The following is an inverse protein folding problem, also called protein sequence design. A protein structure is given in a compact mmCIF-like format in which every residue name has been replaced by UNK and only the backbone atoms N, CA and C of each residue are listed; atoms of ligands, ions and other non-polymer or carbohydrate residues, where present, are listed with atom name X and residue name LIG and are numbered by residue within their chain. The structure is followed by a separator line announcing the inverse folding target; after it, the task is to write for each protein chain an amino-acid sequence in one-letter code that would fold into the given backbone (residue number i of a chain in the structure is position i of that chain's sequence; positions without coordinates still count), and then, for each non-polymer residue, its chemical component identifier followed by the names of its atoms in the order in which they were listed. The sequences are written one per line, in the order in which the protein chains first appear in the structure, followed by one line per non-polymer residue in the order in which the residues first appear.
data_IF_209718198785
#
_entry.id   IF_209718198785
#
_cell.length_a   1.000
_cell.length_b   1.000
_cell.length_c   1.000
_cell.angle_alpha   90.00
_cell.angle_beta   90.00
_cell.angle_gamma   90.00
#
_symmetry.space_group_name_H-M   'P 1'
#
loop_
_entity.id
_entity.type
_entity.pdbx_description
1 polymer ?
#
# COMPACT_ATOMS: atom_id res chain seq x y z
N UNK A 1 2.33 -4.18 0.78
CA UNK A 1 2.86 -3.99 2.30
C UNK A 1 4.52 -4.57 2.00
N UNK A 2 5.72 -3.22 1.69
CA UNK A 2 6.81 -3.66 1.97
C UNK A 2 7.63 -4.85 2.27
N UNK A 3 7.32 -4.80 4.03
CA UNK A 3 7.66 -6.03 4.21
C UNK A 3 7.28 -8.01 3.85
N UNK A 4 6.83 -7.93 3.50
CA UNK A 4 6.12 -9.08 2.53
C UNK A 4 6.57 -9.09 1.49
N UNK A 5 7.03 -7.90 0.16
CA UNK A 5 7.34 -8.10 -0.69
C UNK A 5 9.25 -8.63 -0.62
N UNK A 6 9.37 -7.99 0.07
CA UNK A 6 11.05 -8.26 0.82
C UNK A 6 11.46 -9.93 1.40
N UNK A 7 10.24 -10.56 2.21
CA UNK A 7 9.92 -11.82 1.82
C UNK A 7 10.44 -12.51 0.75
N UNK A 8 9.08 -12.30 -0.26
CA UNK A 8 9.30 -12.76 -1.96
C UNK A 8 10.33 -12.48 -2.74
N UNK A 9 10.89 -11.80 -2.54
CA UNK A 9 12.39 -11.22 -3.25
C UNK A 9 13.25 -11.99 -2.38
N UNK A 10 14.03 -12.12 -1.31
CA UNK A 10 14.76 -13.53 -0.28
C UNK A 10 14.77 -14.83 -0.45
N UNK A 11 13.01 -15.20 -0.84
CA UNK A 11 13.03 -16.35 -1.56
C UNK A 11 13.01 -16.91 -3.15
N UNK A 12 12.78 -16.04 -3.92
CA UNK A 12 12.95 -15.73 -5.16
C UNK A 12 14.28 -15.87 -5.85
N UNK A 13 15.47 -15.20 -4.40
CA UNK A 13 16.91 -15.51 -4.68
C UNK A 13 17.88 -16.33 -4.41
N UNK A 14 16.84 -17.30 -3.65
CA UNK A 14 17.43 -18.55 -3.19
C UNK A 14 16.84 -19.96 -3.87
N UNK A 15 16.31 -19.57 -4.48
CA UNK A 15 15.41 -20.49 -5.57
C UNK A 15 16.15 -20.77 -6.88
N UNK A 16 16.08 -21.74 -7.50
CA UNK A 16 16.56 -22.05 -8.78
C UNK A 16 16.22 -20.91 -10.04
N UNK A 17 17.43 -20.23 -10.57
CA UNK A 17 16.91 -19.78 -11.88
C UNK A 17 16.06 -20.39 -13.05
N UNK A 18 14.77 -20.14 -13.23
CA UNK A 18 14.33 -20.79 -14.50
C UNK A 18 13.17 -21.92 -13.87
N UNK A 19 13.36 -22.41 -12.57
CA UNK A 19 12.31 -23.54 -11.91
C UNK A 19 10.75 -22.85 -11.59
N UNK A 20 10.07 -24.12 -11.61
CA UNK A 20 8.53 -23.18 -11.54
C UNK A 20 8.09 -22.29 -10.33
N UNK A 21 8.78 -22.89 -9.37
CA UNK A 21 8.95 -21.94 -8.01
C UNK A 21 9.66 -20.28 -8.63
N UNK A 22 10.63 -20.30 -9.02
CA UNK A 22 11.00 -18.90 -9.31
C UNK A 22 10.26 -18.46 -10.54
N UNK A 23 9.65 -18.84 -11.68
CA UNK A 23 8.60 -18.39 -12.19
C UNK A 23 7.35 -18.08 -11.97
N UNK A 24 6.98 -19.04 -10.28
CA UNK A 24 5.27 -18.64 -9.89
C UNK A 24 6.13 -17.11 -8.90
N UNK A 25 7.08 -17.05 -8.12
CA UNK A 25 7.56 -16.06 -7.72
C UNK A 25 7.66 -14.90 -8.37
N UNK A 26 7.89 -14.93 -9.38
CA UNK A 26 8.19 -13.41 -10.38
C UNK A 26 7.06 -13.31 -11.26
N UNK A 27 6.27 -13.69 -11.74
CA UNK A 27 5.44 -13.99 -12.79
C UNK A 27 4.10 -13.73 -11.97
N UNK A 28 4.11 -14.32 -10.81
CA UNK A 28 2.66 -14.08 -10.56
C UNK A 28 2.46 -13.07 -8.95
N UNK A 29 3.74 -12.58 -8.56
CA UNK A 29 3.58 -11.74 -7.72
C UNK A 29 2.13 -10.82 -7.45
N UNK A 30 1.31 -10.55 -8.63
CA UNK A 30 0.16 -9.81 -8.68
C UNK A 30 -0.66 -10.35 -7.79
N UNK A 31 -0.58 -11.61 -7.62
CA UNK A 31 -1.76 -12.70 -7.05
C UNK A 31 -1.30 -12.45 -5.63
N UNK A 32 -0.08 -12.11 -4.99
CA UNK A 32 -0.07 -12.26 -3.57
C UNK A 32 -0.17 -10.85 -3.59
N UNK A 33 0.05 -9.56 -4.30
CA UNK A 33 -0.17 -7.75 -3.98
C UNK A 33 -1.90 -7.24 -4.23
N UNK A 34 -2.61 -7.68 -4.91
CA UNK A 34 -3.66 -7.01 -5.71
C UNK A 34 -4.62 -7.96 -5.13
N UNK A 35 -5.92 -7.27 -4.60
CA UNK A 35 -7.41 -7.96 -4.64
C UNK A 35 -7.67 -8.02 -6.16
N UNK A 36 -7.96 -9.30 -6.44
CA UNK A 36 -8.25 -10.27 -7.66
C UNK A 36 -9.20 -11.24 -7.13
N UNK A 37 -10.61 -11.62 -8.05
CA UNK A 37 -11.30 -12.82 -8.62
C UNK A 37 -10.22 -13.99 -8.65
N UNK A 38 -9.87 -14.53 -7.57
CA UNK A 38 -9.06 -15.82 -7.28
C UNK A 38 -10.12 -16.94 -7.68
N UNK A 39 -11.19 -16.79 -8.04
CA UNK A 39 -12.57 -17.99 -8.54
C UNK A 39 -12.77 -17.53 -10.06
N UNK A 40 -11.98 -17.23 -10.86
CA UNK A 40 -11.90 -16.54 -12.24
C UNK A 40 -11.74 -18.78 -12.78
N UNK A 41 -12.67 -18.52 -14.28
CA UNK A 41 -13.04 -19.54 -15.31
C UNK A 41 -11.53 -20.43 -15.59
N UNK A 42 -10.73 -21.74 -15.20
CA UNK A 42 -9.78 -22.30 -15.24
C UNK A 42 -8.90 -21.71 -16.33
N UNK A 43 -7.65 -21.04 -16.57
CA UNK A 43 -7.19 -20.79 -18.27
C UNK A 43 -5.95 -22.06 -18.45
N UNK A 44 -5.71 -22.29 -19.21
CA UNK A 44 -4.40 -23.30 -19.59
C UNK A 44 -3.19 -22.49 -19.05
N UNK A 45 -3.23 -23.07 -19.10
CA UNK A 45 -1.17 -22.81 -18.39
C UNK A 45 -0.29 -23.50 -19.07
N UNK A 46 0.65 -23.49 -20.12
CA UNK A 46 1.27 -23.58 -21.12
C UNK A 46 2.94 -24.29 -20.19
N UNK A 47 3.35 -23.44 -18.77
CA UNK A 47 4.31 -24.17 -17.97
C UNK A 47 3.81 -25.72 -17.44
N UNK A 48 2.34 -24.90 -17.01
CA UNK A 48 2.52 -26.64 -16.23
C UNK A 48 1.40 -27.50 -16.58
N UNK A 49 1.07 -27.43 -18.21
CA UNK A 49 0.75 -28.18 -18.88
C UNK A 49 -0.90 -28.41 -18.62
N UNK A 50 -1.54 -27.88 -17.88
CA UNK A 50 -2.79 -28.10 -17.22
C UNK A 50 -3.21 -26.71 -17.01
N UNK A 51 -5.01 -26.58 -16.81
CA UNK A 51 -5.93 -25.54 -16.90
C UNK A 51 -5.76 -25.56 -14.73
N UNK A 52 -5.48 -23.80 -14.81
CA UNK A 52 -5.51 -23.68 -13.74
C UNK A 52 -6.21 -22.70 -13.66
N UNK A 53 -6.93 -21.75 -12.03
CA UNK A 53 -7.20 -20.46 -11.84
C UNK A 53 -6.08 -20.18 -10.90
N UNK A 54 -6.75 -19.09 -10.84
CA UNK A 54 -5.49 -17.57 -9.72
C UNK A 54 -5.15 -18.43 -7.93
N UNK A 55 -6.63 -19.22 -8.26
CA UNK A 55 -6.72 -19.77 -6.87
C UNK A 55 -5.58 -20.30 -6.42
N UNK A 56 -5.51 -21.56 -7.92
CA UNK A 56 -4.52 -22.88 -7.58
C UNK A 56 -3.00 -21.66 -8.00
N UNK A 57 -3.20 -21.61 -8.65
CA UNK A 57 -1.73 -20.63 -8.67
C UNK A 57 -0.72 -20.10 -7.55
N UNK A 58 -2.03 -19.40 -6.73
CA UNK A 58 -1.61 -18.71 -5.79
C UNK A 58 -1.26 -19.98 -4.58
N UNK A 59 -2.24 -20.96 -4.27
CA UNK A 59 -1.68 -22.12 -3.53
C UNK A 59 -0.54 -22.80 -3.90
N UNK A 60 -0.37 -23.31 -5.37
CA UNK A 60 0.94 -23.05 -6.09
C UNK A 60 2.06 -22.21 -5.38
N UNK A 61 2.12 -21.64 -5.76
CA UNK A 61 3.03 -20.16 -4.87
C UNK A 61 3.31 -19.98 -3.18
N UNK A 62 2.47 -20.41 -2.54
CA UNK A 62 2.66 -20.36 -1.19
C UNK A 62 3.07 -21.77 -0.89
N UNK A 63 2.87 -22.50 -1.37
CA UNK A 63 3.31 -23.87 -1.34
C UNK A 63 5.04 -24.18 -1.62
N UNK A 64 5.61 -23.02 -1.48
CA UNK A 64 6.62 -22.85 -2.23
C UNK A 64 8.15 -22.50 -1.14
N UNK A 65 7.31 -22.18 -0.04
CA UNK A 65 7.88 -21.69 1.08
C UNK A 65 6.94 -21.66 2.47
N UNK A 66 7.08 -21.96 3.56
CA UNK A 66 6.49 -21.95 4.74
C UNK A 66 6.19 -20.31 5.23
N UNK A 67 7.80 -19.83 5.12
CA UNK A 67 7.80 -18.16 5.67
C UNK A 67 6.81 -17.41 4.46
N UNK A 68 6.86 -18.05 3.36
CA UNK A 68 5.74 -17.42 2.61
C UNK A 68 4.51 -17.20 2.30
N UNK A 69 3.81 -18.69 3.17
CA UNK A 69 2.68 -18.67 3.61
C UNK A 69 2.38 -18.11 4.61
N UNK A 70 3.21 -17.70 5.87
CA UNK A 70 2.67 -17.82 7.10
C UNK A 70 2.70 -16.13 7.01
N UNK A 71 3.71 -15.55 6.07
CA UNK A 71 3.70 -13.59 5.80
C UNK A 71 2.64 -13.20 5.22
N UNK A 72 1.99 -14.31 4.24
CA UNK A 72 0.87 -13.58 3.30
C UNK A 72 0.04 -13.58 3.87
N UNK A 73 -0.62 -14.93 5.23
CA UNK A 73 -1.15 -14.94 6.18
C UNK A 73 -1.75 -13.52 7.07
N UNK A 74 -0.86 -13.60 7.39
CA UNK A 74 -0.44 -11.95 8.56
C UNK A 74 -0.30 -10.81 7.67
N UNK A 75 0.29 -10.71 6.65
CA UNK A 75 -0.30 -9.45 5.98
C UNK A 75 -1.51 -9.47 5.61
N UNK A 76 -2.49 -10.65 5.02
CA UNK A 76 -4.47 -10.72 4.91
C UNK A 76 -4.88 -10.54 6.09
N UNK A 77 -4.37 -11.03 7.10
CA UNK A 77 -4.70 -10.44 8.51
C UNK A 77 -4.94 -8.99 8.94
N UNK A 78 -3.51 -8.32 8.78
CA UNK A 78 -3.82 -6.97 8.75
C UNK A 78 -4.55 -6.19 7.95
N UNK A 79 -5.01 -6.85 6.37
CA UNK A 79 -6.07 -6.34 5.45
C UNK A 79 -6.89 -6.29 6.04
N UNK A 80 -7.57 -7.18 6.58
CA UNK A 80 -8.82 -7.82 7.27
C UNK A 80 -9.12 -6.67 7.85
N UNK A 81 -7.63 -6.75 9.26
CA UNK A 81 -7.92 -5.61 10.18
C UNK A 81 -8.24 -3.92 9.51
N UNK A 82 -7.52 -3.30 8.64
CA UNK A 82 -7.84 -2.32 8.04
C UNK A 82 -9.10 -2.39 7.57
N UNK A 83 -9.90 -3.45 6.74
CA UNK A 83 -11.05 -2.62 5.87
C UNK A 83 -12.36 -3.08 7.00
N UNK A 84 -12.19 -4.14 7.87
CA UNK A 84 -13.56 -4.42 8.70
C UNK A 84 -13.44 -4.02 10.19
N UNK A 85 -12.20 -3.33 10.66
CA UNK A 85 -12.19 -3.26 11.72
C UNK A 85 -13.13 -1.80 12.21
N UNK A 86 -13.37 -1.98 13.48
CA UNK A 86 -14.87 -0.87 13.93
C UNK A 86 -14.02 0.33 15.14
N UNK A 87 -14.57 1.08 15.30
CA UNK A 87 -14.06 1.74 16.42
C UNK A 87 -14.43 1.16 17.66
N UNK A 88 -14.74 0.20 17.92
CA UNK A 88 -15.68 -0.99 18.87
C UNK A 88 -14.55 -1.63 19.46
N UNK A 89 -14.67 -2.64 18.09
CA UNK A 89 -13.22 -3.67 17.90
C UNK A 89 -12.00 -2.96 17.92
N UNK A 90 -11.59 -2.42 17.31
CA UNK A 90 -10.07 -2.11 16.58
C UNK A 90 -8.77 -2.26 17.20
N UNK A 91 -9.29 -1.98 18.65
CA UNK A 91 -8.24 -1.49 20.09
C UNK A 91 -8.10 -3.09 20.49
N UNK A 92 -9.15 -4.29 20.66
CA UNK A 92 -8.44 -5.56 20.86
C UNK A 92 -8.22 -6.91 19.99
N UNK A 93 -8.41 -6.26 18.76
CA UNK A 93 -7.56 -6.51 17.08
C UNK A 93 -6.64 -6.31 17.00
N UNK A 94 -6.20 -4.82 17.07
CA UNK A 94 -5.29 -4.02 16.89
C UNK A 94 -3.68 -4.84 18.30
N UNK A 95 -4.36 -5.28 19.07
CA UNK A 95 -3.36 -5.65 20.47
C UNK A 95 -2.96 -7.36 19.59
N UNK A 96 -3.46 -7.71 19.04
CA UNK A 96 -3.21 -9.38 18.56
C UNK A 96 -2.23 -9.15 17.35
N UNK A 97 -2.18 -8.21 16.58
CA UNK A 97 -1.51 -8.14 15.36
C UNK A 97 -0.06 -8.29 16.01
N UNK A 98 0.62 -7.13 16.85
CA UNK A 98 2.00 -7.41 16.97
C UNK A 98 2.63 -8.76 17.59
N UNK A 99 1.99 -9.35 18.31
CA UNK A 99 2.08 -10.78 19.15
C UNK A 99 2.23 -11.71 17.54
N UNK A 100 0.85 -11.76 16.88
CA UNK A 100 1.08 -12.65 15.86
C UNK A 100 2.38 -12.32 14.89
N UNK A 101 2.74 -10.97 14.71
CA UNK A 101 3.69 -10.84 13.50
C UNK A 101 5.01 -11.44 14.16
N UNK A 102 5.37 -11.19 15.25
CA UNK A 102 6.63 -11.30 16.59
C UNK A 102 6.80 -13.30 16.84
N UNK A 103 5.35 -13.71 17.13
CA UNK A 103 5.49 -15.28 16.89
C UNK A 103 5.83 -16.19 15.85
N UNK A 104 5.64 -15.28 14.04
CA UNK A 104 5.91 -15.78 13.09
C UNK A 104 7.67 -16.14 13.14
N UNK A 105 8.70 -15.11 13.91
CA UNK A 105 10.00 -15.01 13.37
C UNK A 105 10.54 -14.65 12.48
N UNK A 106 9.54 -14.00 11.18
CA UNK A 106 10.01 -13.48 10.17
C UNK A 106 10.30 -12.16 10.15
N UNK A 107 12.27 -12.08 10.05
CA UNK A 107 12.64 -10.74 10.52
C UNK A 107 11.92 -9.42 9.19
N UNK A 108 12.22 -10.20 8.34
CA UNK A 108 11.61 -8.93 6.85
C UNK A 108 10.24 -8.18 7.86
N UNK A 109 9.35 -8.65 8.51
CA UNK A 109 8.34 -7.85 9.42
C UNK A 109 8.59 -6.80 10.63
N UNK A 110 10.23 -6.84 10.92
CA UNK A 110 10.65 -5.99 12.18
C UNK A 110 10.84 -4.32 12.23
N UNK A 111 10.79 -3.80 11.08
CA UNK A 111 10.29 -2.67 10.64
C UNK A 111 8.74 -2.17 10.84
N UNK A 112 8.09 -3.26 10.11
CA UNK A 112 6.55 -2.84 10.99
C UNK A 112 6.23 -3.32 11.45
N UNK A 113 6.29 -4.81 12.50
CA UNK A 113 6.42 -4.27 14.22
C UNK A 113 6.53 -3.31 14.87
N UNK A 114 7.10 -2.79 14.58
CA UNK A 114 8.29 -1.32 14.96
C UNK A 114 6.90 -0.26 15.19
N UNK A 115 6.90 -0.11 13.82
CA UNK A 115 5.58 1.21 13.12
C UNK A 115 4.18 0.85 13.72
N UNK A 116 4.02 -0.28 14.06
CA UNK A 116 2.28 -0.48 14.63
C UNK A 116 2.99 -0.29 15.92
N UNK A 117 3.78 -0.62 16.74
CA UNK A 117 4.16 -0.48 18.08
C UNK A 117 4.58 1.17 18.25
N UNK A 118 5.02 1.95 17.41
CA UNK A 118 4.64 3.47 17.56
C UNK A 118 4.04 4.48 17.13
N UNK A 119 2.82 3.70 16.26
CA UNK A 119 1.74 4.21 15.64
C UNK A 119 0.59 3.85 16.20
N UNK A 120 0.74 3.49 17.40
CA UNK A 120 -0.75 2.62 17.77
C UNK A 120 -1.80 3.69 18.24
N UNK A 121 -1.41 4.72 18.75
CA UNK A 121 -2.31 5.66 19.25
C UNK A 121 -3.33 6.50 17.96
N UNK A 122 -2.17 6.99 16.53
CA UNK A 122 -2.77 7.14 15.78
C UNK A 122 -3.38 6.47 14.81
N UNK A 123 -3.47 5.13 14.52
CA UNK A 123 -3.85 4.05 13.71
C UNK A 123 -5.40 3.27 14.41
N UNK A 124 -5.24 3.67 15.60
CA UNK A 124 -6.74 3.01 16.30
C UNK A 124 -6.94 4.36 16.27
N UNK A 125 -6.72 5.72 16.27
CA UNK A 125 -7.40 7.10 16.18
C UNK A 125 -8.08 7.61 14.95
N UNK A 126 -7.85 6.89 12.96
CA UNK A 126 -7.92 6.89 12.19
C UNK A 126 -9.26 5.54 12.41
N UNK A 127 -9.59 4.91 13.31
CA UNK A 127 -11.65 4.30 13.31
C UNK A 127 -11.96 4.93 13.63
N UNK A 128 -11.86 6.17 14.00
CA UNK A 128 -12.70 7.15 14.74
C UNK A 128 -13.13 7.77 13.51
N UNK A 129 -14.64 7.65 13.23
CA UNK A 129 -15.34 8.37 11.71
C UNK A 129 -15.81 9.48 12.31
N UNK A 130 -15.22 10.62 13.17
CA UNK A 130 -16.58 12.07 13.52
C UNK A 130 -17.20 13.07 12.63
N UNK A 131 -17.04 12.42 11.26
CA UNK A 131 -17.94 12.97 9.96
C UNK A 131 -19.23 12.12 9.71
N UNK A 132 -20.25 13.06 9.73
CA UNK A 132 -21.65 11.97 9.49
C UNK A 132 -21.93 11.17 8.40
N UNK A 133 -21.10 11.27 7.55
CA UNK A 133 -20.94 10.15 6.56
C UNK A 133 -20.32 9.08 7.07
N UNK A 134 -20.05 8.33 8.38
CA UNK A 134 -19.00 7.60 8.51
C UNK A 134 -18.00 6.94 7.56
N UNK A 135 -17.61 7.87 6.67
CA UNK A 135 -16.44 7.65 5.73
C UNK A 135 -15.04 6.98 5.99
N UNK A 136 -14.23 6.34 5.81
CA UNK A 136 -13.00 6.29 6.09
C UNK A 136 -12.21 7.40 5.39
N UNK A 137 -11.48 7.96 5.60
CA UNK A 137 -10.82 8.91 5.47
C UNK A 137 -9.92 8.29 3.99
N UNK A 138 -10.39 9.02 3.02
CA UNK A 138 -9.14 8.55 1.54
C UNK A 138 -8.12 9.37 1.30
N UNK A 139 -7.27 8.70 1.52
CA UNK A 139 -5.83 9.25 1.03
C UNK A 139 -5.82 10.06 -0.56
N UNK A 140 -6.95 9.81 -1.14
CA UNK A 140 -6.78 10.38 -2.84
C UNK A 140 -6.46 11.68 -2.79
N UNK A 141 -7.34 13.14 -1.47
CA UNK A 141 -6.58 14.06 -1.74
C UNK A 141 -4.81 14.64 -1.54
N UNK A 142 -4.89 13.67 -0.22
CA UNK A 142 -3.43 13.77 0.22
C UNK A 142 -2.51 13.73 -1.69
N UNK A 143 -2.55 11.85 -2.15
CA UNK A 143 -1.83 11.69 -3.23
C UNK A 143 -2.31 12.78 -4.41
N UNK A 144 -3.30 13.71 -4.54
CA UNK A 144 -3.51 14.32 -5.28
C UNK A 144 -2.30 15.67 -5.36
N UNK A 145 -2.34 15.85 -4.08
CA UNK A 145 -1.10 16.91 -3.57
C UNK A 145 -0.34 16.45 -4.06
N UNK A 146 0.51 15.66 -3.37
CA UNK A 146 1.91 15.18 -3.80
C UNK A 146 2.09 14.52 -4.65
N UNK A 147 1.25 14.08 -6.13
CA UNK A 147 1.23 13.96 -7.28
C UNK A 147 1.62 15.23 -8.34
N UNK A 148 0.83 16.13 -8.23
CA UNK A 148 0.97 17.88 -8.40
C UNK A 148 2.46 18.34 -8.20
N UNK A 149 2.68 18.34 -6.79
CA UNK A 149 3.84 18.34 -5.92
C UNK A 149 5.45 17.82 -6.78
N UNK A 150 5.34 16.49 -7.04
CA UNK A 150 6.26 15.89 -8.27
C UNK A 150 6.20 16.44 -9.71
N UNK A 151 5.22 16.78 -9.89
CA UNK A 151 5.19 17.21 -11.55
C UNK A 151 6.11 19.09 -11.50
N UNK A 152 5.56 19.27 -10.26
CA UNK A 152 6.45 20.84 -10.38
C UNK A 152 7.61 20.57 -9.90
N UNK A 153 8.35 19.57 -9.42
CA UNK A 153 9.88 20.00 -8.95
C UNK A 153 10.32 19.17 -10.20
N UNK A 154 9.48 18.04 -11.13
CA UNK A 154 10.06 17.54 -12.52
C UNK A 154 10.48 18.83 -13.21
N UNK A 155 9.20 19.53 -13.95
CA UNK A 155 9.23 20.90 -14.14
C UNK A 155 10.35 21.67 -14.24
N UNK A 156 10.76 22.28 -12.77
CA UNK A 156 11.34 23.00 -12.42
C UNK A 156 12.96 23.04 -12.56
N UNK A 157 13.31 22.25 -12.93
CA UNK A 157 14.99 21.75 -14.17
C UNK A 157 15.93 22.03 -12.64
N UNK A 158 15.64 22.04 -11.62
CA UNK A 158 16.21 22.10 -10.11
C UNK A 158 15.44 23.54 -9.49
N UNK A 159 15.73 22.85 -8.08
CA UNK A 159 15.18 23.97 -7.05
C UNK A 159 16.19 24.45 -6.40
N UNK A 160 16.76 25.78 -6.42
CA UNK A 160 18.21 26.46 -6.16
C UNK A 160 17.10 27.20 -4.80
N UNK A 161 16.24 27.45 -4.53
CA UNK A 161 15.52 28.61 -3.48
C UNK A 161 14.47 27.30 -3.21
N UNK A 162 14.42 27.03 -1.64
CA UNK A 162 13.26 26.49 -1.50
C UNK A 162 11.70 27.35 -0.84
N UNK A 163 12.49 28.40 -0.78
CA UNK A 163 11.37 29.43 -0.06
C UNK A 163 10.42 29.83 -1.32
N UNK A 164 10.88 30.40 -2.38
CA UNK A 164 10.28 30.65 -3.67
C UNK A 164 10.10 29.66 -4.32
N UNK A 165 9.94 28.02 -3.93
CA UNK A 165 9.48 26.86 -4.48
C UNK A 165 8.41 26.54 -3.61
N UNK A 166 8.10 26.57 -2.40
CA UNK A 166 7.25 26.80 -1.13
C UNK A 166 5.90 28.06 -1.77
N UNK A 167 6.76 28.94 -1.90
CA UNK A 167 5.38 30.00 -2.40
C UNK A 167 4.82 29.55 -3.67
N UNK A 168 5.58 28.75 -5.05
CA UNK A 168 5.03 28.87 -5.89
C UNK A 168 4.31 27.67 -5.62
N UNK A 169 4.42 26.68 -4.93
CA UNK A 169 3.15 25.44 -5.03
C UNK A 169 2.01 26.04 -4.21
N UNK A 170 2.39 26.50 -3.21
CA UNK A 170 1.58 27.23 -2.46
C UNK A 170 0.18 27.86 -3.27
N UNK A 171 0.91 28.68 -4.10
CA UNK A 171 0.04 29.54 -5.57
C UNK A 171 -0.71 28.29 -6.13
N UNK A 172 -0.17 27.76 -6.74
CA UNK A 172 -0.69 26.83 -8.24
C UNK A 172 -1.57 25.95 -7.59
N UNK A 173 -1.36 25.33 -6.38
CA UNK A 173 -2.62 24.06 -5.61
C UNK A 173 -4.05 24.75 -5.01
N UNK A 174 -3.43 26.40 -4.85
CA UNK A 174 -4.73 26.74 -4.53
C UNK A 174 -5.44 27.44 -4.99
N UNK A 175 -7.00 26.83 -6.17
CA UNK A 175 -7.41 27.61 -7.41
C UNK A 175 -8.51 29.07 -6.32
N UNK A 176 -8.09 29.37 -5.13
CA UNK A 176 -8.70 30.17 -4.93
C UNK A 176 -7.70 31.47 -4.54
N UNK A 177 -6.38 31.68 -5.11
CA UNK A 177 -5.43 32.57 -4.98
C UNK A 177 -5.23 33.02 -5.86
N UNK A 178 -5.74 33.98 -6.23
CA UNK A 178 -5.63 35.42 -6.99
C UNK A 178 -4.24 35.98 -7.29
N UNK A 179 -3.39 36.24 -7.97
CA UNK A 179 -2.49 37.45 -7.85
C UNK A 179 -3.14 38.60 -8.86
N UNK A 180 -2.55 39.64 -8.56
CA UNK A 180 -2.67 40.69 -9.59
C UNK A 180 -1.40 41.23 -9.60
N UNK A 181 -0.71 41.78 -11.04
CA UNK A 181 0.69 42.63 -11.15
C UNK A 181 0.19 43.97 -11.23
N UNK A 182 -1.20 44.62 -10.93
CA UNK A 182 -1.66 45.64 -11.13
C UNK A 182 -2.51 45.86 -10.06
N UNK A 183 -1.53 47.06 -8.72
CA UNK A 183 -2.63 47.24 -7.62
C UNK A 183 -4.09 47.56 -7.73
N UNK A 184 -4.71 47.41 -8.90
CA UNK A 184 -6.47 47.24 -9.23
C UNK A 184 -6.83 45.60 -9.67
N UNK A 185 -7.21 44.94 -8.03
CA UNK A 185 -7.86 43.56 -8.71
C UNK A 185 -9.56 43.98 -8.42
N UNK A 186 -9.82 44.31 -9.46
CA UNK A 186 -11.30 44.16 -10.19
C UNK A 186 -11.50 42.54 -10.02
N UNK A 187 -12.15 42.22 -8.43
CA UNK A 187 -12.92 41.11 -7.63
C UNK A 187 -14.27 40.82 -8.81
N UNK A 188 -14.54 41.01 -10.20
CA UNK A 188 -15.89 40.60 -10.97
C UNK A 188 -15.55 39.40 -11.83
N UNK A 189 -15.49 38.01 -12.12
CA UNK A 189 -16.09 37.53 -12.86
C UNK A 189 -16.21 35.47 -12.31
N UNK A 190 -17.35 35.39 -11.86
CA UNK A 190 -18.03 34.31 -11.61
C UNK A 190 -17.47 32.74 -11.03
#
# INVERSE_FOLDING_TARGET
MECFTNIRLNILRQVEYGSDAYHLLKKWKDLLDKDCNLDNEPRYNSRFRQKLNKRQLLEMTLAISENLAQGYKLKEMYRNFNQNGTSENCEEWFDALPIAFKDSTISEYEPFITLLTNWRIEILNSFKRPYDDNRKLSNALSENANGKIKIYIAISRGISNFERFRKRILFALNKKVYYSITDKVDLQSK
#
